data_IF_722390383509
#
_entry.id   IF_722390383509
#
_cell.length_a   1.000
_cell.length_b   1.000
_cell.length_c   1.000
_cell.angle_alpha   90.00
_cell.angle_beta   90.00
_cell.angle_gamma   90.00
#
_symmetry.space_group_name_H-M   'P 1'
#
loop_
_entity.id
_entity.type
_entity.pdbx_description
1 polymer ?
#
# COMPACT_ATOMS: atom_id res chain seq x y z
N UNK A 1 0.53 -33.85 74.95
CA UNK A 1 0.29 -33.22 73.74
C UNK A 1 1.71 -32.35 73.19
N UNK A 2 2.30 -31.90 73.85
CA UNK A 2 3.64 -31.35 73.60
C UNK A 2 4.51 -31.85 72.54
N UNK A 3 4.94 -32.94 72.49
CA UNK A 3 6.08 -33.40 71.81
C UNK A 3 5.53 -33.96 70.43
N UNK A 4 4.34 -34.34 70.04
CA UNK A 4 3.22 -34.20 68.86
C UNK A 4 3.32 -33.23 68.30
N UNK A 5 2.91 -31.66 68.46
CA UNK A 5 3.23 -30.19 68.01
C UNK A 5 4.12 -30.24 67.75
N UNK A 6 5.43 -30.00 68.93
CA UNK A 6 6.73 -30.08 67.97
C UNK A 6 7.30 -30.64 67.21
N UNK A 7 7.10 -32.11 67.11
CA UNK A 7 7.48 -33.14 65.50
C UNK A 7 6.26 -32.34 64.47
N UNK A 8 5.38 -31.88 64.26
CA UNK A 8 4.44 -31.25 63.61
C UNK A 8 5.22 -30.36 63.01
N UNK A 9 5.15 -29.06 63.78
CA UNK A 9 6.37 -27.69 63.78
C UNK A 9 7.64 -27.67 62.71
N UNK A 10 8.32 -28.58 63.41
CA UNK A 10 9.51 -29.32 62.71
C UNK A 10 9.34 -29.61 61.52
N UNK A 11 8.43 -30.65 61.43
CA UNK A 11 7.97 -31.33 59.87
C UNK A 11 7.73 -30.09 59.08
N UNK A 12 7.07 -29.59 59.07
CA UNK A 12 6.53 -27.97 58.67
C UNK A 12 7.20 -27.05 58.46
N UNK A 13 8.25 -26.91 59.34
CA UNK A 13 9.75 -25.91 58.86
C UNK A 13 10.16 -26.30 58.29
N UNK A 14 10.45 -27.91 57.90
CA UNK A 14 11.70 -28.72 56.87
C UNK A 14 11.01 -29.06 55.66
N UNK A 15 9.30 -28.75 55.65
CA UNK A 15 9.32 -29.03 54.21
C UNK A 15 8.88 -27.70 53.51
N UNK A 16 8.63 -26.22 54.11
CA UNK A 16 8.46 -24.92 54.07
C UNK A 16 9.61 -24.72 53.48
N UNK A 17 11.15 -25.21 54.48
CA UNK A 17 12.45 -24.83 53.98
C UNK A 17 12.82 -25.38 52.83
N UNK A 18 12.62 -26.94 52.56
CA UNK A 18 12.62 -27.66 50.85
C UNK A 18 12.17 -26.99 50.23
N UNK A 19 10.71 -26.66 50.28
CA UNK A 19 10.23 -26.07 49.11
C UNK A 19 10.60 -24.54 48.64
N UNK A 20 11.04 -23.96 49.92
CA UNK A 20 12.13 -22.71 49.49
C UNK A 20 13.25 -22.96 48.74
N UNK A 21 14.15 -23.64 49.25
CA UNK A 21 15.30 -24.01 48.13
C UNK A 21 14.84 -24.92 47.05
N UNK A 22 13.99 -25.58 46.57
CA UNK A 22 12.86 -26.57 45.75
C UNK A 22 12.83 -24.94 44.57
N UNK A 23 12.01 -23.73 45.36
CA UNK A 23 11.73 -22.75 44.32
C UNK A 23 13.47 -21.74 44.04
N UNK A 24 14.40 -22.13 44.21
CA UNK A 24 15.66 -21.35 44.27
C UNK A 24 16.44 -22.12 43.56
N UNK A 25 16.55 -23.61 42.89
CA UNK A 25 16.86 -24.56 42.38
C UNK A 25 16.46 -23.91 41.02
N UNK A 26 17.68 -24.19 40.73
CA UNK A 26 17.72 -23.92 38.19
C UNK A 26 18.35 -25.12 38.03
N UNK A 27 17.31 -25.70 37.71
CA UNK A 27 17.30 -26.69 37.03
C UNK A 27 18.81 -26.80 35.45
N UNK A 28 19.14 -27.35 34.62
CA UNK A 28 20.00 -26.64 33.14
C UNK A 28 19.81 -28.24 32.93
N UNK A 29 19.94 -28.50 31.35
CA UNK A 29 20.18 -29.71 31.07
C UNK A 29 21.88 -30.55 31.00
N UNK A 30 21.95 -31.77 31.60
CA UNK A 30 23.66 -31.80 31.15
C UNK A 30 23.91 -31.81 29.87
N UNK A 31 24.81 -31.04 29.38
CA UNK A 31 25.71 -30.59 27.95
C UNK A 31 26.11 -31.58 27.32
N UNK A 32 26.29 -32.53 26.52
CA UNK A 32 27.77 -33.19 26.01
C UNK A 32 28.72 -32.13 24.86
N UNK A 33 30.04 -32.15 25.30
CA UNK A 33 30.91 -31.31 24.40
C UNK A 33 31.26 -32.21 23.01
N UNK A 34 31.18 -32.10 22.13
CA UNK A 34 31.95 -32.99 20.79
C UNK A 34 33.09 -32.30 20.34
N UNK A 35 34.42 -32.82 20.57
CA UNK A 35 35.67 -32.15 20.03
C UNK A 35 35.73 -32.85 19.02
N UNK A 36 35.02 -32.96 18.02
CA UNK A 36 35.45 -32.72 16.51
C UNK A 36 35.59 -31.80 15.85
N UNK A 37 36.31 -31.59 14.85
CA UNK A 37 36.66 -30.51 13.77
C UNK A 37 35.78 -30.35 13.03
N UNK A 38 35.37 -31.39 11.89
CA UNK A 38 34.67 -31.07 10.97
C UNK A 38 33.02 -31.19 11.43
N UNK A 39 32.77 -31.83 12.29
CA UNK A 39 31.72 -31.27 12.83
C UNK A 39 31.40 -30.03 13.35
N UNK A 40 32.19 -29.40 13.98
CA UNK A 40 32.24 -28.01 14.15
C UNK A 40 32.22 -26.70 13.21
N UNK A 41 33.19 -27.42 12.12
CA UNK A 41 32.89 -25.94 11.06
C UNK A 41 31.56 -26.64 10.23
N UNK A 42 30.75 -27.39 9.95
CA UNK A 42 29.24 -27.72 9.11
C UNK A 42 28.74 -26.83 10.70
N UNK A 43 28.84 -26.93 11.92
CA UNK A 43 27.42 -25.80 12.99
C UNK A 43 28.29 -24.98 12.38
N UNK A 44 29.39 -24.28 12.60
CA UNK A 44 29.59 -22.71 12.83
C UNK A 44 28.92 -22.05 11.31
N UNK A 45 29.32 -23.03 10.03
CA UNK A 45 28.78 -22.52 8.76
C UNK A 45 27.42 -22.06 9.02
N UNK A 46 26.82 -23.61 9.00
CA UNK A 46 25.35 -23.02 9.41
C UNK A 46 25.07 -21.90 10.23
N UNK A 47 25.37 -21.80 11.45
CA UNK A 47 25.30 -20.46 12.38
C UNK A 47 25.59 -19.33 11.71
N UNK A 48 26.61 -19.33 11.18
CA UNK A 48 27.12 -17.77 10.11
C UNK A 48 26.25 -17.59 8.61
N UNK A 49 25.70 -18.41 8.27
CA UNK A 49 24.63 -18.28 7.20
C UNK A 49 23.11 -17.68 8.01
N UNK A 50 22.56 -18.45 9.09
CA UNK A 50 21.49 -17.79 9.45
C UNK A 50 21.60 -16.58 10.32
N UNK A 51 23.23 -16.20 10.68
CA UNK A 51 23.21 -15.05 11.10
C UNK A 51 23.45 -13.55 10.13
N UNK A 52 24.11 -14.55 8.70
CA UNK A 52 24.27 -13.50 7.48
C UNK A 52 22.50 -13.20 7.02
N UNK A 53 21.63 -14.16 7.08
CA UNK A 53 20.27 -13.71 6.33
C UNK A 53 19.89 -12.82 7.19
N UNK A 54 19.61 -12.91 9.24
CA UNK A 54 18.62 -12.25 9.85
C UNK A 54 19.67 -10.51 9.40
N UNK A 55 21.29 -10.95 9.73
CA UNK A 55 22.05 -8.94 9.00
C UNK A 55 21.28 -8.44 8.13
N UNK A 56 21.54 -9.42 6.92
CA UNK A 56 21.32 -8.83 5.64
C UNK A 56 19.87 -8.52 5.42
N UNK A 57 18.92 -9.71 5.09
CA UNK A 57 17.18 -9.55 4.96
C UNK A 57 16.84 -8.82 5.93
N UNK A 58 16.33 -9.18 7.49
CA UNK A 58 15.40 -8.81 8.13
C UNK A 58 15.77 -7.68 8.60
N UNK A 59 17.43 -7.29 9.02
CA UNK A 59 17.67 -5.88 9.34
C UNK A 59 17.98 -4.94 8.51
N UNK A 60 18.71 -5.02 7.22
CA UNK A 60 19.11 -4.20 6.01
C UNK A 60 18.25 -4.27 5.09
N UNK A 61 17.34 -5.16 4.63
CA UNK A 61 16.36 -5.05 3.59
C UNK A 61 15.07 -4.68 3.74
N UNK A 62 14.83 -5.29 4.94
CA UNK A 62 13.17 -4.87 5.59
C UNK A 62 13.35 -3.91 6.55
N UNK A 63 14.29 -3.89 7.34
CA UNK A 63 14.64 -2.55 8.32
C UNK A 63 13.89 -2.91 9.46
N UNK A 64 14.06 -4.55 9.89
CA UNK A 64 13.45 -4.60 11.39
C UNK A 64 13.38 -3.68 12.37
N UNK A 65 14.46 -3.29 12.24
CA UNK A 65 15.25 -2.40 13.81
C UNK A 65 14.21 -0.74 13.75
N UNK A 66 13.38 -0.67 12.50
CA UNK A 66 12.49 0.89 12.33
C UNK A 66 11.79 0.42 13.09
N UNK A 67 10.41 1.43 13.59
CA UNK A 67 8.93 1.34 14.12
C UNK A 67 8.52 2.38 12.12
N UNK A 68 7.38 1.63 12.02
CA UNK A 68 7.05 2.17 10.61
C UNK A 68 5.46 2.48 10.54
N UNK A 69 5.33 4.22 10.24
CA UNK A 69 3.99 4.51 10.12
C UNK A 69 3.87 4.48 8.64
N UNK A 70 2.51 4.29 8.33
CA UNK A 70 2.00 3.83 6.63
C UNK A 70 1.04 4.58 6.38
N UNK A 71 0.04 5.38 7.53
CA UNK A 71 -0.78 6.76 7.64
C UNK A 71 -0.43 7.61 7.84
N UNK A 72 -0.14 8.22 6.75
CA UNK A 72 0.62 9.84 7.66
C UNK A 72 -1.01 10.59 7.66
N UNK A 73 -1.13 11.66 8.21
CA UNK A 73 -2.41 12.95 7.92
C UNK A 73 -1.87 13.61 6.94
N UNK A 74 -2.70 13.67 5.72
CA UNK A 74 -2.45 14.73 3.96
C UNK A 74 -3.05 15.78 4.05
N UNK A 75 -2.50 16.46 3.39
CA UNK A 75 -3.37 17.85 2.96
C UNK A 75 -3.27 18.23 1.21
N UNK A 76 -4.05 18.00 0.65
CA UNK A 76 -3.69 18.20 -0.70
C UNK A 76 -4.81 19.53 -1.31
N UNK A 77 -4.14 20.93 -1.72
CA UNK A 77 -4.36 21.90 -2.33
C UNK A 77 -3.99 22.20 -3.54
N UNK A 78 -5.01 22.01 -4.77
CA UNK A 78 -5.12 22.03 -6.29
C UNK A 78 -5.16 23.55 -6.85
N UNK A 79 -4.70 24.27 -7.75
CA UNK A 79 -4.61 25.11 -8.32
C UNK A 79 -4.86 24.79 -9.60
N UNK A 80 -5.88 25.13 -10.50
CA UNK A 80 -5.24 25.19 -12.41
C UNK A 80 -5.17 26.83 -12.79
N UNK A 81 -4.26 26.52 -13.63
CA UNK A 81 -3.68 28.29 -14.10
C UNK A 81 -3.88 27.95 -15.81
N UNK A 82 -4.27 28.81 -16.63
CA UNK A 82 -4.20 29.06 -17.94
C UNK A 82 -5.64 29.47 -18.57
N UNK A 83 -4.91 30.18 -19.74
CA UNK A 83 -6.47 30.81 -20.01
C UNK A 83 -6.22 30.24 -21.62
N UNK A 84 -7.52 30.12 -22.50
CA UNK A 84 -7.72 30.05 -23.72
C UNK A 84 -8.71 30.52 -24.65
N UNK A 85 -8.28 30.64 -25.63
CA UNK A 85 -9.64 31.58 -26.65
C UNK A 85 -10.32 30.27 -27.40
N UNK A 86 -11.46 30.52 -27.40
CA UNK A 86 -12.83 29.72 -27.83
C UNK A 86 -13.51 30.74 -28.57
N UNK A 87 -13.32 30.28 -30.10
CA UNK A 87 -13.25 31.51 -31.02
C UNK A 87 -13.25 33.10 -30.46
N UNK A 88 -14.73 33.87 -30.76
CA UNK A 88 -14.27 35.20 -30.26
C UNK A 88 -14.16 35.07 -28.44
N UNK A 89 -14.35 34.15 -27.77
CA UNK A 89 -14.73 34.17 -26.09
C UNK A 89 -13.47 33.75 -25.37
N UNK A 90 -12.71 34.65 -24.09
CA UNK A 90 -11.81 33.96 -23.81
C UNK A 90 -12.46 32.88 -22.44
N UNK A 91 -11.59 32.05 -22.11
CA UNK A 91 -12.02 31.31 -21.55
C UNK A 91 -10.99 31.24 -20.22
N UNK A 92 -11.31 31.42 -19.10
CA UNK A 92 -10.54 31.11 -17.43
C UNK A 92 -10.41 30.41 -16.90
N UNK A 93 -10.05 30.19 -15.70
CA UNK A 93 -10.11 29.04 -14.73
C UNK A 93 -11.65 28.95 -14.02
N UNK A 94 -12.37 29.69 -14.35
CA UNK A 94 -13.97 29.99 -13.61
C UNK A 94 -14.63 29.58 -14.29
N UNK A 95 -14.40 29.07 -16.06
CA UNK A 95 -15.00 28.64 -17.25
C UNK A 95 -14.93 27.58 -17.04
N UNK A 96 -13.56 26.98 -17.02
CA UNK A 96 -13.63 25.68 -16.98
C UNK A 96 -13.27 24.78 -16.14
N UNK A 97 -12.56 25.05 -14.80
CA UNK A 97 -12.39 24.26 -13.25
C UNK A 97 -12.98 24.31 -12.70
N UNK A 98 -13.68 22.69 -11.66
CA UNK A 98 -14.50 22.38 -11.27
C UNK A 98 -14.05 20.78 -9.98
N UNK A 99 -14.11 21.35 -8.84
CA UNK A 99 -14.73 22.36 -8.00
C UNK A 99 -13.54 23.75 -8.21
N UNK A 100 -13.87 24.72 -7.83
CA UNK A 100 -13.76 26.22 -7.74
C UNK A 100 -12.13 26.59 -6.68
N UNK A 101 -12.69 25.66 -5.70
CA UNK A 101 -11.87 25.51 -3.88
C UNK A 101 -10.56 24.47 -4.14
N UNK A 102 -10.93 24.00 -4.98
CA UNK A 102 -9.67 22.79 -5.14
C UNK A 102 -9.38 21.20 -4.24
N UNK A 103 -8.94 20.61 -4.37
CA UNK A 103 -8.73 19.69 -3.24
C UNK A 103 -7.87 18.56 -3.77
N UNK A 104 -8.27 17.63 -3.40
CA UNK A 104 -7.75 15.97 -3.41
C UNK A 104 -8.60 15.97 -4.91
N UNK A 105 -9.49 16.15 -5.24
CA UNK A 105 -10.43 16.22 -6.81
C UNK A 105 -10.33 17.48 -7.60
N UNK A 106 -10.09 17.27 -8.67
CA UNK A 106 -10.12 18.60 -9.59
C UNK A 106 -10.05 18.29 -10.87
N UNK A 107 -10.96 18.80 -11.49
CA UNK A 107 -11.47 18.24 -12.84
C UNK A 107 -11.58 20.05 -13.89
N UNK A 108 -11.36 19.63 -14.79
CA UNK A 108 -11.09 20.56 -16.20
C UNK A 108 -11.93 20.44 -17.45
N UNK A 109 -12.90 21.21 -17.83
CA UNK A 109 -13.76 21.10 -18.97
C UNK A 109 -12.65 21.35 -20.26
N UNK A 110 -12.87 20.04 -20.86
CA UNK A 110 -12.41 20.32 -22.34
C UNK A 110 -12.86 20.71 -23.82
N UNK A 111 -14.42 20.07 -23.42
CA UNK A 111 -15.39 20.48 -24.73
C UNK A 111 -16.87 20.13 -23.57
N UNK A 112 -17.39 20.90 -24.66
CA UNK A 112 -18.96 21.30 -23.98
C UNK A 112 -20.07 21.25 -25.18
N UNK A 113 -21.06 20.23 -24.53
CA UNK A 113 -22.75 20.34 -25.37
C UNK A 113 -23.23 20.86 -24.47
N UNK A 114 -23.64 22.49 -25.21
CA UNK A 114 -24.60 23.53 -24.87
C UNK A 114 -26.32 23.44 -25.40
N UNK A 115 -27.20 23.27 -24.28
CA UNK A 115 -28.57 23.63 -24.63
C UNK A 115 -29.18 24.84 -24.37
N UNK A 116 -29.13 26.01 -24.51
CA UNK A 116 -29.54 27.51 -24.45
C UNK A 116 -31.16 27.45 -24.38
N UNK A 117 -31.40 27.96 -22.94
CA UNK A 117 -32.45 28.92 -23.44
C UNK A 117 -33.68 28.01 -23.08
N UNK A 118 -33.66 26.44 -22.05
CA UNK A 118 -34.70 25.62 -21.59
C UNK A 118 -35.42 26.39 -20.65
N UNK A 119 -36.90 26.07 -20.83
CA UNK A 119 -37.96 27.01 -19.99
C UNK A 119 -38.96 25.42 -19.52
N UNK A 120 -38.92 25.67 -18.68
CA UNK A 120 -40.18 24.76 -18.36
C UNK A 120 -41.22 24.64 -18.89
N UNK A 121 -41.82 23.26 -19.33
CA UNK A 121 -42.84 23.48 -20.52
C UNK A 121 -43.52 22.25 -21.35
N UNK A 122 -43.77 21.87 -22.56
CA UNK A 122 -44.11 20.50 -22.94
C UNK A 122 -43.61 20.35 -24.52
N UNK A 123 -42.51 19.39 -25.08
CA UNK A 123 -42.06 19.76 -25.97
C UNK A 123 -41.95 17.68 -26.52
N UNK A 124 -42.07 17.41 -27.64
CA UNK A 124 -41.46 16.48 -27.86
C UNK A 124 -40.09 15.48 -27.47
N UNK A 125 -40.65 14.02 -26.72
CA UNK A 125 -39.56 13.54 -26.59
C UNK A 125 -38.47 12.80 -27.29
N UNK A 126 -37.15 12.37 -26.81
CA UNK A 126 -36.18 12.40 -28.17
C UNK A 126 -36.19 10.60 -28.29
N UNK A 127 -36.21 10.31 -29.77
CA UNK A 127 -37.14 9.01 -30.57
C UNK A 127 -36.00 8.16 -30.07
N UNK A 128 -34.89 8.22 -29.66
CA UNK A 128 -33.42 6.99 -29.23
C UNK A 128 -33.98 6.72 -27.49
N UNK A 129 -35.12 7.33 -26.70
CA UNK A 129 -35.70 6.82 -25.21
C UNK A 129 -37.01 5.94 -25.61
N UNK A 130 -36.69 4.93 -25.12
CA UNK A 130 -37.62 3.58 -25.04
C UNK A 130 -39.48 4.13 -25.44
N UNK A 131 -39.74 2.92 -26.22
CA UNK A 131 -41.37 3.90 -26.19
C UNK A 131 -41.25 4.81 -26.67
N UNK A 132 -40.80 6.17 -26.96
CA UNK A 132 -41.06 7.20 -27.02
C UNK A 132 -41.73 7.65 -28.39
N UNK A 133 -41.53 6.73 -29.41
CA UNK A 133 -42.25 6.83 -31.01
C UNK A 133 -43.69 6.27 -30.67
N UNK A 134 -44.41 7.06 -31.00
CA UNK A 134 -45.86 6.90 -30.96
C UNK A 134 -46.49 7.13 -32.54
N UNK A 135 -48.05 6.81 -32.87
CA UNK A 135 -48.57 7.07 -33.89
C UNK A 135 -49.88 7.82 -33.57
N UNK A 136 -50.38 7.00 -32.22
CA UNK A 136 -51.51 7.62 -31.69
C UNK A 136 -51.62 8.25 -30.62
N UNK A 137 -52.22 9.34 -29.71
CA UNK A 137 -52.33 9.77 -28.57
C UNK A 137 -52.27 8.52 -27.57
N UNK A 138 -52.97 7.60 -27.94
CA UNK A 138 -53.47 6.39 -27.04
C UNK A 138 -51.98 5.18 -26.38
N UNK A 139 -50.53 5.79 -27.62
CA UNK A 139 -49.67 5.47 -27.43
C UNK A 139 -48.73 5.87 -26.07
N UNK A 140 -49.38 6.78 -25.84
CA UNK A 140 -48.97 7.79 -25.22
C UNK A 140 -49.28 7.60 -23.54
N UNK A 141 -48.92 7.19 -22.56
CA UNK A 141 -50.01 6.63 -20.89
C UNK A 141 -49.91 8.34 -20.62
N UNK A 142 -50.80 8.94 -20.13
CA UNK A 142 -50.83 10.01 -19.56
C UNK A 142 -50.00 9.77 -18.09
N UNK A 143 -49.44 10.73 -17.37
CA UNK A 143 -48.98 10.90 -16.09
C UNK A 143 -47.61 9.76 -16.00
N UNK A 144 -47.07 8.97 -16.76
CA UNK A 144 -46.09 7.96 -17.00
C UNK A 144 -45.15 9.24 -16.83
N UNK A 145 -43.91 8.48 -15.89
CA UNK A 145 -42.52 9.07 -16.16
C UNK A 145 -41.56 7.81 -16.45
N UNK A 146 -40.68 7.81 -17.37
CA UNK A 146 -40.09 7.32 -18.20
C UNK A 146 -39.00 6.98 -17.09
N UNK A 147 -37.89 6.09 -16.45
CA UNK A 147 -36.94 5.89 -15.60
C UNK A 147 -35.44 6.77 -16.65
N UNK A 148 -35.51 6.13 -18.44
CA UNK A 148 -34.75 6.96 -19.02
C UNK A 148 -34.81 7.84 -20.16
N UNK A 149 -36.34 8.38 -20.01
CA UNK A 149 -36.91 9.40 -20.36
C UNK A 149 -36.43 11.00 -19.67
N UNK A 150 -36.53 12.05 -20.34
CA UNK A 150 -36.29 13.45 -19.77
C UNK A 150 -37.81 14.09 -19.15
N UNK A 151 -38.76 13.37 -19.06
CA UNK A 151 -40.21 13.77 -18.33
C UNK A 151 -40.84 13.02 -18.28
N UNK A 152 -42.06 13.77 -17.56
CA UNK A 152 -43.62 13.30 -17.41
C UNK A 152 -44.42 13.48 -18.52
N UNK A 153 -45.08 12.53 -18.98
CA UNK A 153 -45.66 11.92 -20.89
C UNK A 153 -47.26 12.85 -20.54
N UNK A 154 -47.32 13.91 -21.23
CA UNK A 154 -48.80 14.52 -21.14
C UNK A 154 -49.96 13.79 -21.87
N UNK A 155 -49.66 12.63 -22.26
CA UNK A 155 -50.78 11.99 -23.30
C UNK A 155 -51.06 12.28 -24.79
N UNK A 156 -49.85 13.08 -24.97
CA UNK A 156 -50.34 13.42 -26.37
C UNK A 156 -49.09 12.84 -27.49
N UNK A 157 -49.54 12.16 -28.86
CA UNK A 157 -48.88 12.10 -29.93
C UNK A 157 -48.40 13.50 -30.93
N UNK A 158 -47.18 14.12 -30.66
CA UNK A 158 -46.72 15.10 -31.28
C UNK A 158 -45.77 14.69 -31.88
N UNK A 159 -45.52 15.67 -33.44
CA UNK A 159 -44.28 15.84 -34.62
C UNK A 159 -43.45 15.49 -33.75
N UNK A 160 -42.10 15.58 -34.25
CA UNK A 160 -41.45 15.15 -33.58
C UNK A 160 -40.16 16.40 -34.35
N UNK A 161 -40.13 17.81 -34.04
CA UNK A 161 -39.95 18.88 -33.90
C UNK A 161 -40.23 19.19 -35.88
N UNK A 162 -39.07 19.36 -36.91
CA UNK A 162 -38.74 19.25 -38.15
C UNK A 162 -39.28 18.07 -39.30
N UNK A 163 -39.02 16.78 -38.47
CA UNK A 163 -38.73 15.49 -38.89
C UNK A 163 -40.46 14.80 -39.16
N UNK A 164 -40.56 14.08 -40.12
CA UNK A 164 -41.98 13.25 -40.40
C UNK A 164 -42.24 12.16 -39.66
N UNK A 165 -41.63 11.75 -38.46
CA UNK A 165 -41.66 10.84 -37.38
C UNK A 165 -42.87 11.73 -36.13
N UNK A 166 -43.69 11.14 -35.67
CA UNK A 166 -44.12 12.02 -33.92
C UNK A 166 -43.28 10.88 -33.01
N UNK A 167 -43.27 11.46 -31.61
CA UNK A 167 -43.03 11.33 -30.15
C UNK A 167 -43.86 11.51 -29.42
N UNK A 168 -44.28 10.92 -27.89
CA UNK A 168 -44.42 11.24 -26.85
C UNK A 168 -44.41 12.46 -26.53
N UNK A 169 -45.26 13.44 -26.28
CA UNK A 169 -44.88 14.88 -25.69
C UNK A 169 -45.04 14.96 -23.91
N UNK A 170 -43.52 15.12 -23.95
CA UNK A 170 -43.17 15.20 -22.26
C UNK A 170 -43.43 16.96 -21.30
N UNK A 171 -43.27 16.59 -20.21
CA UNK A 171 -43.15 17.68 -19.35
C UNK A 171 -42.10 17.75 -19.17
N UNK A 172 -41.12 18.78 -19.38
CA UNK A 172 -39.93 19.03 -19.06
C UNK A 172 -39.67 20.13 -19.13
N UNK A 173 -38.30 20.11 -18.65
CA UNK A 173 -37.11 21.56 -19.54
C UNK A 173 -36.55 21.13 -20.99
N UNK A 174 -37.43 22.16 -21.42
CA UNK A 174 -37.61 22.42 -23.11
C UNK A 174 -37.13 23.50 -24.14
N UNK A 175 -36.17 23.54 -25.20
CA UNK A 175 -36.13 21.67 -25.73
C UNK A 175 -35.18 21.00 -25.09
N UNK A 176 -35.31 19.33 -25.16
CA UNK A 176 -34.57 18.37 -24.99
C UNK A 176 -32.81 18.66 -25.20
N UNK A 177 -32.28 18.22 -24.40
CA UNK A 177 -30.69 17.92 -25.04
C UNK A 177 -30.32 17.83 -25.74
N UNK A 178 -30.93 16.44 -26.74
CA UNK A 178 -30.36 15.82 -27.41
C UNK A 178 -30.62 16.30 -29.19
N UNK A 179 -32.25 17.03 -29.00
CA UNK A 179 -32.54 17.76 -30.25
C UNK A 179 -31.91 19.23 -30.07
N UNK A 180 -31.60 19.70 -29.32
CA UNK A 180 -30.97 21.57 -29.36
C UNK A 180 -29.70 21.81 -29.10
N UNK A 181 -28.78 20.44 -28.94
CA UNK A 181 -27.47 20.73 -28.95
C UNK A 181 -26.43 21.13 -29.69
N UNK A 182 -25.70 22.48 -28.96
CA UNK A 182 -24.83 22.87 -29.76
C UNK A 182 -23.97 22.27 -29.28
N UNK A 183 -22.49 21.56 -29.88
CA UNK A 183 -21.32 21.28 -29.93
C UNK A 183 -20.44 22.30 -30.11
N UNK A 184 -19.41 22.22 -28.65
CA UNK A 184 -18.52 23.45 -28.87
C UNK A 184 -17.62 22.67 -29.47
N UNK A 185 -15.92 23.20 -30.02
CA UNK A 185 -15.24 22.46 -30.50
C UNK A 185 -14.55 22.30 -29.16
N UNK A 186 -13.37 21.30 -29.44
CA UNK A 186 -12.34 20.65 -28.14
C UNK A 186 -11.30 21.93 -27.89
N UNK A 187 -11.01 21.95 -26.48
CA UNK A 187 -10.13 22.96 -26.38
C UNK A 187 -8.61 22.21 -25.88
N UNK A 188 -7.90 22.22 -27.37
CA UNK A 188 -6.75 22.04 -27.54
C UNK A 188 -5.83 22.51 -26.66
N UNK A 189 -5.82 23.91 -26.61
CA UNK A 189 -4.88 24.75 -25.73
C UNK A 189 -4.83 24.40 -24.15
N UNK A 190 -5.46 23.48 -23.99
CA UNK A 190 -5.57 23.03 -22.36
C UNK A 190 -4.47 22.06 -22.27
N UNK A 191 -4.38 21.49 -23.45
CA UNK A 191 -2.51 20.48 -22.80
C UNK A 191 -1.97 21.71 -22.37
N UNK A 192 -1.50 22.50 -22.67
CA UNK A 192 0.03 23.72 -21.78
C UNK A 192 -0.78 24.18 -20.41
N UNK A 193 -1.95 23.98 -20.49
CA UNK A 193 -2.48 24.33 -19.09
C UNK A 193 -1.53 24.02 -17.71
N UNK A 194 -1.46 24.55 -16.80
CA UNK A 194 -0.48 24.11 -15.58
C UNK A 194 -1.67 23.90 -13.85
N UNK A 195 -1.38 22.67 -13.84
CA UNK A 195 -1.90 22.01 -12.42
C UNK A 195 -0.75 22.02 -10.80
N UNK A 196 -1.20 23.08 -10.55
CA UNK A 196 0.11 23.72 -8.85
C UNK A 196 -1.04 22.67 -8.29
N UNK A 197 -0.13 22.00 -7.36
CA UNK A 197 -0.53 21.03 -6.54
C UNK A 197 0.60 20.94 -5.48
N UNK A 198 -0.12 21.71 -4.33
CA UNK A 198 0.24 21.84 -3.02
C UNK A 198 0.06 20.62 -1.97
N UNK A 199 1.04 19.32 -1.48
CA UNK A 199 1.00 18.45 -0.76
C UNK A 199 1.69 18.64 0.54
N UNK A 200 0.54 18.53 1.59
CA UNK A 200 1.45 19.05 3.05
C UNK A 200 0.90 17.17 3.62
N UNK A 201 2.41 17.00 3.84
CA UNK A 201 2.38 15.34 4.84
C UNK A 201 2.49 15.48 5.97
N UNK A 202 2.39 14.62 6.97
CA UNK A 202 2.08 14.98 8.74
C UNK A 202 2.34 13.32 9.18
N UNK A 203 3.31 12.89 9.97
CA UNK A 203 3.57 11.42 10.33
C UNK A 203 3.71 11.75 11.66
N UNK A 204 1.82 11.94 12.37
CA UNK A 204 1.64 11.94 13.83
C UNK A 204 2.63 11.23 14.95
N UNK A 205 2.98 10.01 14.57
CA UNK A 205 3.90 8.92 15.49
C UNK A 205 5.17 9.57 15.64
N UNK A 206 5.83 9.82 14.13
CA UNK A 206 6.86 10.78 14.13
C UNK A 206 6.61 12.24 14.54
N UNK A 207 6.00 12.76 14.71
CA UNK A 207 5.79 14.09 15.06
C UNK A 207 6.63 14.93 13.72
N UNK A 208 6.66 14.53 12.24
CA UNK A 208 7.28 14.81 11.19
C UNK A 208 6.52 15.79 10.35
N UNK A 209 6.52 17.27 9.60
CA UNK A 209 5.72 17.15 8.80
C UNK A 209 6.72 17.95 7.76
N UNK A 210 6.08 17.54 6.34
CA UNK A 210 6.40 17.63 5.21
C UNK A 210 5.86 18.47 4.04
N UNK A 211 6.32 19.36 3.06
CA UNK A 211 5.53 19.46 2.14
C UNK A 211 6.15 19.06 0.52
N UNK A 212 5.83 18.64 -0.47
CA UNK A 212 6.31 18.86 -1.45
C UNK A 212 7.21 20.00 -1.83
N UNK A 213 6.89 20.54 -1.90
CA UNK A 213 7.56 22.18 -2.37
C UNK A 213 8.76 22.31 -1.74
N UNK A 214 9.68 22.77 -2.80
CA UNK A 214 11.51 23.16 -2.46
C UNK A 214 10.92 23.91 -1.21
N UNK A 215 12.12 23.64 -0.13
CA UNK A 215 12.12 25.02 0.91
C UNK A 215 13.19 26.36 0.77
N UNK A 216 12.61 27.36 0.29
CA UNK A 216 13.57 28.75 0.34
C UNK A 216 13.09 29.44 1.02
N UNK A 217 14.29 30.12 1.31
CA UNK A 217 14.09 31.21 2.82
C UNK A 217 13.72 32.25 2.24
N UNK A 218 14.34 32.92 1.20
CA UNK A 218 13.85 33.85 0.40
C UNK A 218 12.02 34.05 -0.32
N UNK A 219 11.90 34.86 0.17
CA UNK A 219 10.04 34.80 -0.44
C UNK A 219 10.12 34.96 -2.05
N UNK A 220 11.23 35.84 -2.31
CA UNK A 220 11.21 36.74 -3.68
C UNK A 220 11.63 35.24 -4.22
N UNK A 221 12.43 35.10 -4.17
CA UNK A 221 13.05 33.38 -5.08
C UNK A 221 12.19 32.68 -4.92
N UNK A 222 11.82 32.30 -4.04
CA UNK A 222 10.41 31.51 -3.91
C UNK A 222 9.25 31.78 -5.09
N UNK A 223 8.81 32.62 -4.78
CA UNK A 223 7.66 33.44 -5.99
C UNK A 223 8.09 33.32 -7.04
N UNK A 224 9.54 33.45 -7.69
CA UNK A 224 10.03 33.51 -9.01
C UNK A 224 10.33 32.04 -9.66
N UNK A 225 10.44 31.08 -8.42
CA UNK A 225 10.66 29.76 -8.72
C UNK A 225 9.35 29.19 -9.15
N UNK A 226 8.42 29.91 -8.21
CA UNK A 226 7.36 28.99 -8.18
C UNK A 226 6.01 29.82 -9.82
N UNK A 227 6.65 30.67 -10.27
CA UNK A 227 6.13 31.10 -11.20
C UNK A 227 7.08 30.54 -12.51
N UNK A 228 8.24 29.83 -12.72
CA UNK A 228 9.09 29.66 -14.05
C UNK A 228 8.94 28.18 -13.91
N UNK A 229 9.04 27.52 -12.75
CA UNK A 229 9.23 26.41 -12.72
C UNK A 229 8.44 25.20 -13.43
N UNK A 230 8.56 24.40 -13.74
CA UNK A 230 7.36 22.62 -14.14
C UNK A 230 8.38 21.78 -13.83
N UNK A 231 7.20 21.04 -13.38
CA UNK A 231 7.61 19.74 -12.60
C UNK A 231 8.28 19.04 -13.92
N UNK A 232 9.56 18.19 -13.58
CA UNK A 232 9.81 17.00 -14.36
C UNK A 232 10.64 16.15 -13.15
N UNK A 233 10.94 14.88 -13.74
CA UNK A 233 11.36 13.94 -12.84
C UNK A 233 12.57 14.03 -12.63
N UNK A 234 13.27 14.60 -13.55
CA UNK A 234 14.94 14.31 -13.42
C UNK A 234 15.34 15.81 -12.72
N UNK A 235 15.05 16.89 -13.38
CA UNK A 235 15.56 18.15 -13.34
C UNK A 235 14.80 18.89 -12.46
N UNK A 236 13.79 18.78 -12.04
CA UNK A 236 12.93 19.22 -10.96
C UNK A 236 11.64 18.89 -10.15
N UNK A 237 12.23 17.97 -9.73
CA UNK A 237 10.93 17.22 -8.61
C UNK A 237 10.62 17.79 -7.56
N UNK A 238 10.89 18.56 -6.93
CA UNK A 238 10.24 19.59 -6.42
C UNK A 238 9.33 20.70 -6.71
N UNK A 239 9.05 20.87 -8.08
CA UNK A 239 8.63 21.90 -8.82
C UNK A 239 6.90 21.26 -8.67
N UNK A 240 6.05 22.50 -7.82
CA UNK A 240 4.76 21.99 -7.86
C UNK A 240 4.10 21.81 -9.26
N UNK A 241 4.51 22.72 -10.06
CA UNK A 241 3.57 22.95 -11.60
C UNK A 241 3.76 22.05 -12.76
N UNK A 242 2.99 21.29 -12.74
CA UNK A 242 2.70 20.17 -13.43
C UNK A 242 1.99 20.41 -14.91
N UNK A 243 2.24 20.42 -16.33
CA UNK A 243 1.56 20.89 -17.52
C UNK A 243 0.58 19.23 -17.31
N UNK A 244 -0.74 19.49 -17.86
CA UNK A 244 -2.14 18.84 -18.34
C UNK A 244 -1.05 17.81 -19.18
N UNK A 245 -0.73 18.36 -20.47
CA UNK A 245 0.09 17.52 -21.87
C UNK A 245 1.00 16.41 -21.03
N UNK A 246 1.96 17.03 -20.51
CA UNK A 246 2.39 16.30 -19.40
C UNK A 246 2.13 15.15 -18.37
N UNK A 247 1.02 15.65 -17.66
CA UNK A 247 -0.02 14.14 -17.14
C UNK A 247 -0.65 13.43 -18.06
N UNK A 248 -1.15 13.61 -19.09
CA UNK A 248 -1.77 12.60 -19.73
C UNK A 248 -0.48 12.05 -20.80
N UNK A 249 0.42 12.57 -20.59
CA UNK A 249 1.33 11.68 -21.79
C UNK A 249 2.20 10.43 -20.62
N UNK A 250 2.96 10.88 -19.71
CA UNK A 250 3.17 9.81 -18.50
C UNK A 250 1.84 8.89 -18.24
N UNK A 251 0.90 9.53 -18.42
CA UNK A 251 -0.33 8.32 -18.05
C UNK A 251 -0.67 7.78 -19.35
N UNK A 252 -0.03 7.59 -19.82
CA UNK A 252 0.39 6.93 -21.51
C UNK A 252 -0.92 6.99 -22.58
N UNK A 253 -1.69 8.62 -22.30
CA UNK A 253 -3.11 8.37 -22.90
C UNK A 253 -2.81 9.65 -24.17
N UNK A 254 -3.31 9.66 -25.28
CA UNK A 254 -3.63 10.93 -26.08
C UNK A 254 -4.73 12.01 -25.98
N UNK A 255 -4.29 12.90 -25.63
CA UNK A 255 -4.79 14.22 -24.98
C UNK A 255 -6.34 14.46 -26.14
N UNK A 256 -5.45 14.33 -27.20
CA UNK A 256 -6.83 14.57 -28.45
C UNK A 256 -7.91 13.34 -27.94
N UNK A 257 -7.84 12.40 -27.41
CA UNK A 257 -8.83 11.43 -27.44
C UNK A 257 -9.57 11.80 -25.83
N UNK A 258 -9.12 12.26 -25.20
CA UNK A 258 -9.47 12.75 -23.65
C UNK A 258 -9.85 13.95 -24.03
N UNK A 259 -9.80 15.06 -25.24
CA UNK A 259 -10.53 16.41 -25.01
C UNK A 259 -11.81 15.45 -25.80
N UNK A 260 -12.21 14.32 -26.42
CA UNK A 260 -13.53 14.33 -26.57
C UNK A 260 -14.14 13.49 -25.70
N UNK A 261 -13.45 12.22 -25.39
CA UNK A 261 -14.52 11.45 -24.83
C UNK A 261 -14.31 11.91 -23.01
N UNK A 262 -13.14 12.45 -22.66
CA UNK A 262 -13.19 12.69 -21.05
C UNK A 262 -12.43 11.33 -20.62
N UNK A 263 -11.62 11.88 -19.11
CA UNK A 263 -11.20 10.51 -18.98
C UNK A 263 -10.79 11.03 -17.28
N UNK A 264 -10.37 9.75 -15.98
CA UNK A 264 -9.55 10.23 -14.52
C UNK A 264 -8.53 9.50 -14.56
N UNK A 265 -7.61 10.80 -13.83
CA UNK A 265 -6.17 10.29 -14.03
C UNK A 265 -5.78 10.56 -12.42
N UNK A 266 -5.60 9.61 -11.80
CA UNK A 266 -4.68 9.35 -10.86
C UNK A 266 -3.51 10.10 -10.88
N UNK A 267 -3.22 10.78 -9.60
CA UNK A 267 -1.71 11.79 -9.68
C UNK A 267 -1.40 11.18 -8.34
N UNK A 268 -0.77 10.12 -8.45
CA UNK A 268 0.06 9.48 -6.93
C UNK A 268 1.65 10.27 -6.44
N UNK A 269 1.05 10.58 -5.34
CA UNK A 269 2.21 11.30 -4.54
C UNK A 269 2.58 10.51 -3.59
N UNK A 270 3.75 9.30 -3.87
CA UNK A 270 4.20 8.60 -3.00
C UNK A 270 5.49 9.22 -2.04
N UNK A 271 5.12 9.07 -0.76
CA UNK A 271 6.22 9.76 0.22
C UNK A 271 7.14 8.54 0.69
N UNK A 272 7.97 7.92 0.37
CA UNK A 272 9.12 6.74 1.09
C UNK A 272 10.10 7.32 1.82
N UNK A 273 10.08 7.35 3.05
CA UNK A 273 10.98 8.00 3.99
C UNK A 273 11.41 7.76 4.86
N UNK A 274 13.22 7.62 5.18
CA UNK A 274 13.77 6.64 5.76
C UNK A 274 14.08 7.99 7.08
N UNK A 275 13.34 8.62 8.00
CA UNK A 275 13.83 9.40 9.10
C UNK A 275 14.69 9.10 10.15
N UNK A 276 15.61 8.18 9.66
CA UNK A 276 17.32 7.80 10.03
C UNK A 276 17.97 9.02 9.55
N UNK A 277 17.79 9.19 8.44
CA UNK A 277 18.64 10.10 7.50
C UNK A 277 18.03 11.50 7.27
N UNK A 278 18.57 12.45 7.11
CA UNK A 278 18.23 13.87 7.17
C UNK A 278 17.09 14.14 6.53
N UNK A 279 16.14 14.56 6.83
CA UNK A 279 15.13 15.43 6.06
C UNK A 279 14.71 15.60 4.63
N UNK A 280 16.40 15.94 4.27
CA UNK A 280 16.19 16.51 3.07
C UNK A 280 15.96 15.22 1.82
N UNK A 281 16.03 14.34 1.79
CA UNK A 281 16.05 12.55 1.20
C UNK A 281 14.52 12.10 1.31
N UNK A 282 13.79 12.71 2.46
CA UNK A 282 12.56 12.90 2.32
C UNK A 282 11.58 13.22 1.07
N UNK A 283 11.60 13.14 -0.05
CA UNK A 283 11.37 14.03 -1.16
C UNK A 283 9.84 12.78 -1.77
N UNK A 284 8.84 13.79 -2.47
CA UNK A 284 7.77 12.97 -3.21
C UNK A 284 8.21 11.99 -4.57
N UNK A 285 7.91 11.25 -4.67
CA UNK A 285 7.76 10.64 -5.91
C UNK A 285 6.38 10.35 -6.38
N UNK A 286 6.15 10.84 -8.07
CA UNK A 286 5.07 11.42 -8.52
C UNK A 286 4.97 10.63 -9.94
N UNK A 287 3.80 9.59 -9.84
CA UNK A 287 3.22 9.12 -11.11
C UNK A 287 1.86 9.09 -11.21
N UNK A 288 1.51 8.46 -12.73
CA UNK A 288 0.37 9.11 -12.99
C UNK A 288 -0.07 7.82 -13.67
N UNK A 289 -1.32 7.56 -13.88
CA UNK A 289 -2.21 6.72 -14.39
C UNK A 289 -3.68 6.66 -14.23
N UNK A 290 -4.35 6.63 -15.56
CA UNK A 290 -5.76 6.29 -16.15
C UNK A 290 -6.29 5.52 -14.79
N UNK A 291 -7.36 6.26 -14.19
CA UNK A 291 -8.20 5.03 -13.14
C UNK A 291 -9.53 4.38 -13.63
N UNK A 292 -10.39 4.76 -14.89
CA UNK A 292 -11.30 4.53 -15.43
C UNK A 292 -10.83 3.39 -16.25
N UNK A 293 -11.79 2.46 -16.78
CA UNK A 293 -11.73 1.63 -17.57
C UNK A 293 -11.67 1.72 -18.98
N UNK A 294 -10.75 1.53 -19.74
CA UNK A 294 -10.61 1.44 -21.27
C UNK A 294 -10.91 0.37 -21.93
N UNK A 295 -12.42 1.27 -22.45
CA UNK A 295 -12.88 0.40 -23.45
C UNK A 295 -13.49 -1.05 -22.56
N UNK A 296 -14.84 -1.72 -22.71
CA UNK A 296 -15.70 -1.53 -23.52
C UNK A 296 -17.21 -1.68 -23.61
N UNK A 297 -17.30 -0.52 -22.59
CA UNK A 297 -18.89 0.00 -21.99
C UNK A 297 -19.26 1.02 -22.56
N UNK A 298 -20.46 1.35 -22.70
CA UNK A 298 -21.24 2.53 -23.41
C UNK A 298 -21.50 3.93 -22.61
N UNK A 299 -20.65 3.78 -21.48
CA UNK A 299 -20.28 4.78 -20.09
C UNK A 299 -19.07 5.18 -20.20
N UNK A 300 -17.76 4.62 -21.12
CA UNK A 300 -16.08 4.98 -21.47
C UNK A 300 -15.99 6.17 -21.43
N UNK A 301 -15.23 7.23 -20.83
CA UNK A 301 -15.29 8.56 -20.90
C UNK A 301 -15.52 9.44 -19.43
N UNK A 302 -15.54 10.71 -18.93
CA UNK A 302 -15.72 11.52 -18.05
C UNK A 302 -16.19 12.46 -18.69
N UNK A 303 -17.56 12.91 -18.35
CA UNK A 303 -18.78 13.79 -18.51
C UNK A 303 -19.78 13.66 -17.02
N UNK A 304 -20.09 15.35 -16.92
CA UNK A 304 -20.76 15.69 -15.91
C UNK A 304 -22.08 16.83 -16.36
N UNK A 305 -23.46 16.82 -15.91
CA UNK A 305 -24.19 17.88 -16.30
C UNK A 305 -24.35 18.81 -15.12
N UNK A 306 -24.52 20.28 -15.88
CA UNK A 306 -24.65 20.97 -14.80
C UNK A 306 -25.50 22.33 -15.39
N UNK A 307 -26.22 23.19 -14.99
CA UNK A 307 -27.28 24.07 -15.45
C UNK A 307 -26.81 25.86 -14.82
N UNK A 308 -26.45 25.85 -16.20
CA UNK A 308 -26.47 28.15 -15.69
C UNK A 308 -28.22 28.48 -15.06
N UNK A 309 -28.86 28.70 -14.04
CA UNK A 309 -30.31 29.58 -14.25
C UNK A 309 -30.34 31.16 -14.19
N UNK A 310 -31.13 31.32 -15.09
CA UNK A 310 -31.17 32.50 -15.44
C UNK A 310 -33.15 32.74 -15.62
N UNK A 311 -33.92 34.13 -15.03
CA UNK A 311 -34.70 34.82 -15.66
C UNK A 311 -34.58 35.53 -16.93
N UNK A 312 -35.46 35.28 -17.95
CA UNK A 312 -35.59 36.14 -19.23
C UNK A 312 -36.85 36.50 -19.48
N UNK A 313 -36.77 37.70 -19.42
CA UNK A 313 -38.48 38.57 -20.15
C UNK A 313 -39.16 37.74 -18.56
N UNK A 314 -39.04 37.67 -16.94
CA UNK A 314 -39.91 36.85 -16.54
C UNK A 314 -40.30 35.53 -16.40
N UNK A 315 -39.86 34.74 -16.86
CA UNK A 315 -39.50 33.59 -17.46
C UNK A 315 -38.57 32.51 -17.19
N UNK A 316 -38.48 31.89 -15.82
CA UNK A 316 -37.34 30.79 -15.23
C UNK A 316 -36.77 29.98 -16.91
N UNK A 317 -35.41 30.50 -16.73
CA UNK A 317 -34.57 29.70 -18.44
C UNK A 317 -33.38 28.89 -17.36
N UNK A 318 -33.13 28.23 -18.34
CA UNK A 318 -31.78 27.63 -18.14
C UNK A 318 -30.87 27.17 -19.52
N UNK A 319 -29.52 27.01 -19.26
CA UNK A 319 -28.72 26.65 -19.93
C UNK A 319 -28.10 25.30 -19.68
N UNK A 320 -28.69 24.12 -20.13
CA UNK A 320 -27.90 22.96 -19.84
C UNK A 320 -26.62 22.71 -20.40
N UNK A 321 -25.40 22.57 -19.83
CA UNK A 321 -24.23 22.36 -20.32
C UNK A 321 -23.92 20.77 -19.66
N UNK A 322 -23.33 20.14 -20.96
CA UNK A 322 -23.02 18.63 -20.71
C UNK A 322 -21.47 18.62 -20.95
N UNK A 323 -20.63 18.28 -19.80
CA UNK A 323 -19.14 18.87 -19.84
C UNK A 323 -18.32 18.03 -20.09
N UNK A 324 -17.63 17.30 -20.80
CA UNK A 324 -16.60 16.45 -21.11
C UNK A 324 -15.20 17.10 -20.77
N UNK A 325 -14.40 16.31 -19.99
CA UNK A 325 -12.70 17.04 -19.53
C UNK A 325 -12.07 15.71 -18.84
N UNK A 326 -11.08 16.66 -18.35
CA UNK A 326 -10.39 15.34 -17.35
C UNK A 326 -10.62 15.44 -15.75
N UNK A 327 -10.99 14.53 -15.50
CA UNK A 327 -10.60 14.65 -13.34
C UNK A 327 -9.13 14.02 -13.05
N UNK A 328 -8.93 14.90 -12.30
CA UNK A 328 -7.62 14.44 -11.26
C UNK A 328 -7.84 13.96 -10.30
N UNK A 329 -7.55 12.82 -9.57
CA UNK A 329 -7.59 11.89 -8.27
C UNK A 329 -6.09 12.89 -7.78
N UNK A 330 -5.72 13.26 -6.71
CA UNK A 330 -4.42 13.57 -6.36
C UNK A 330 -4.44 12.32 -5.41
N UNK A 331 -3.88 11.50 -5.21
CA UNK A 331 -3.91 9.82 -3.93
C UNK A 331 -2.71 10.01 -3.53
N UNK A 332 -2.40 10.69 -2.24
CA UNK A 332 -1.20 10.17 -1.47
C UNK A 332 -1.26 9.14 -0.45
N UNK A 333 0.23 8.76 -0.73
CA UNK A 333 0.48 7.31 0.09
C UNK A 333 1.78 8.09 1.04
N UNK A 334 2.26 7.54 2.21
CA UNK A 334 3.36 7.62 2.93
C UNK A 334 3.45 6.49 3.64
N UNK A 335 4.82 6.26 3.99
CA UNK A 335 5.59 5.09 4.63
C UNK A 335 7.05 6.04 4.90
N UNK A 336 7.25 6.57 6.23
CA UNK A 336 7.84 6.36 7.37
C UNK A 336 8.25 5.62 8.22
N UNK A 337 9.50 5.10 8.15
CA UNK A 337 10.42 4.84 8.40
C UNK A 337 11.69 5.23 9.96
N UNK A 338 11.77 5.02 11.27
CA UNK A 338 12.14 5.55 12.45
C UNK A 338 13.15 4.23 13.06
N UNK A 339 14.11 4.60 13.55
CA UNK A 339 14.78 3.60 14.47
C UNK A 339 13.93 3.99 16.02
N UNK A 340 13.85 2.69 16.42
CA UNK A 340 13.23 2.80 17.83
C UNK A 340 13.53 1.01 18.39
N UNK A 341 13.92 1.15 19.64
CA UNK A 341 14.42 0.51 20.32
C UNK A 341 13.66 -0.98 20.55
N UNK A 342 12.21 -0.83 20.76
CA UNK A 342 11.48 -1.56 20.82
C UNK A 342 11.04 -2.80 19.71
N UNK A 343 10.90 -2.81 18.34
CA UNK A 343 11.15 -3.54 17.69
C UNK A 343 12.83 -3.98 17.05
N UNK A 344 13.07 -2.85 17.48
CA UNK A 344 14.60 -3.37 17.60
C UNK A 344 14.94 -4.44 18.55
N UNK A 345 14.62 -4.84 19.57
CA UNK A 345 14.96 -5.74 20.93
C UNK A 345 14.30 -6.97 19.80
N UNK A 346 13.08 -6.72 19.50
CA UNK A 346 12.02 -7.99 19.58
C UNK A 346 12.78 -8.59 18.30
N UNK A 347 13.14 -7.82 17.22
CA UNK A 347 13.77 -8.49 16.10
C UNK A 347 15.22 -8.56 16.32
N UNK A 348 15.80 -8.14 17.69
CA UNK A 348 17.23 -8.97 17.87
C UNK A 348 16.89 -10.49 18.88
N UNK A 349 15.82 -9.99 19.48
CA UNK A 349 15.25 -11.35 20.54
C UNK A 349 14.88 -12.71 19.82
N UNK A 350 14.11 -11.97 18.65
CA UNK A 350 13.39 -13.29 17.47
C UNK A 350 14.68 -13.66 17.04
N UNK A 351 15.64 -12.54 16.45
CA UNK A 351 17.29 -13.24 15.97
C UNK A 351 18.00 -14.30 16.60
N UNK A 352 17.98 -14.34 18.18
CA UNK A 352 18.63 -14.84 18.92
C UNK A 352 17.74 -15.46 19.78
N UNK A 353 17.14 -15.70 19.14
CA UNK A 353 15.52 -16.94 19.56
C UNK A 353 15.73 -17.91 18.09
N UNK A 354 16.04 -17.53 17.57
CA UNK A 354 15.76 -18.07 15.90
C UNK A 354 17.19 -18.73 15.89
N UNK A 355 18.53 -17.91 16.57
CA UNK A 355 19.51 -19.08 16.29
C UNK A 355 19.67 -19.91 17.61
N UNK A 356 19.01 -19.56 18.69
CA UNK A 356 19.15 -20.61 19.56
C UNK A 356 17.90 -22.12 18.95
N UNK A 357 16.92 -21.34 18.14
CA UNK A 357 15.97 -22.28 17.61
C UNK A 357 16.83 -22.51 16.31
N UNK A 358 17.12 -22.10 15.22
CA UNK A 358 17.62 -22.72 14.74
C UNK A 358 18.66 -23.68 15.09
N UNK A 359 19.20 -23.29 16.32
CA UNK A 359 19.57 -24.96 16.87
C UNK A 359 18.70 -25.87 17.50
N UNK A 360 17.81 -25.35 17.93
CA UNK A 360 16.63 -25.75 18.98
C UNK A 360 15.36 -26.55 17.90
N UNK A 361 14.47 -26.00 16.84
CA UNK A 361 13.79 -26.23 16.34
C UNK A 361 14.65 -26.51 14.85
N UNK A 362 16.25 -26.76 14.92
CA UNK A 362 16.85 -27.65 13.77
C UNK A 362 17.10 -28.90 14.55
N UNK A 363 16.41 -29.15 15.90
CA UNK A 363 15.88 -30.23 16.71
C UNK A 363 14.99 -30.46 16.63
N UNK A 364 13.73 -29.78 16.19
CA UNK A 364 12.19 -30.16 15.64
C UNK A 364 11.58 -29.86 14.63
N UNK A 365 12.41 -29.17 13.30
CA UNK A 365 12.88 -29.38 11.56
C UNK A 365 13.51 -30.23 11.07
N UNK A 366 13.68 -31.22 12.31
CA UNK A 366 14.56 -32.91 11.51
C UNK A 366 15.71 -32.86 10.23
N UNK A 367 16.55 -31.54 10.51
CA UNK A 367 17.48 -31.51 9.48
C UNK A 367 18.96 -31.75 10.54
N UNK A 368 19.23 -30.64 10.31
CA UNK A 368 21.07 -30.75 10.87
C UNK A 368 21.51 -30.95 12.00
N UNK A 369 20.67 -30.96 13.14
CA UNK A 369 21.03 -31.88 14.69
C UNK A 369 21.04 -33.33 14.36
N UNK A 370 19.67 -33.47 13.96
CA UNK A 370 19.47 -34.82 13.52
C UNK A 370 20.71 -35.65 12.60
N UNK A 371 20.92 -34.85 11.54
CA UNK A 371 22.34 -34.68 10.63
C UNK A 371 23.43 -34.67 10.93
N UNK A 372 23.45 -34.34 12.21
CA UNK A 372 24.83 -33.89 13.24
C UNK A 372 25.00 -35.83 14.07
N UNK A 373 24.06 -35.48 14.53
CA UNK A 373 23.95 -36.89 15.84
C UNK A 373 24.13 -38.31 14.82
N UNK A 374 23.24 -38.31 13.40
CA UNK A 374 23.36 -39.12 12.44
C UNK A 374 24.48 -39.57 11.88
N UNK A 375 25.34 -37.76 11.06
CA UNK A 375 26.56 -38.53 10.89
C UNK A 375 27.24 -38.51 12.19
N UNK A 376 27.67 -38.34 13.41
CA UNK A 376 28.35 -38.96 14.56
C UNK A 376 28.08 -40.02 14.68
N UNK A 377 26.31 -40.70 14.76
CA UNK A 377 26.35 -42.18 15.33
C UNK A 377 26.48 -43.30 14.49
N UNK A 378 26.63 -42.53 13.27
CA UNK A 378 26.31 -43.73 11.85
C UNK A 378 27.65 -43.78 11.43
N UNK A 379 28.20 -42.73 11.11
CA UNK A 379 29.85 -42.47 10.26
C UNK A 379 30.73 -42.18 11.47
N UNK A 380 30.60 -41.32 12.84
CA UNK A 380 31.74 -41.12 13.07
C UNK A 380 32.49 -42.26 14.52
N UNK A 381 30.61 -42.10 14.98
CA UNK A 381 30.72 -43.35 16.19
C UNK A 381 31.28 -44.77 15.79
N UNK A 382 32.49 -45.03 15.15
CA UNK A 382 33.18 -46.05 14.84
C UNK A 382 33.68 -47.37 16.20
N UNK A 383 33.22 -46.91 17.11
CA UNK A 383 33.77 -47.70 18.40
C UNK A 383 32.77 -47.09 19.92
N UNK A 384 31.43 -46.38 19.27
CA UNK A 384 30.10 -46.43 20.32
C UNK A 384 30.44 -45.84 21.54
N UNK A 385 31.84 -44.92 21.23
CA UNK A 385 32.28 -44.01 22.64
C UNK A 385 31.70 -42.66 22.61
N UNK A 386 31.27 -42.52 21.55
CA UNK A 386 29.87 -41.30 21.39
C UNK A 386 28.16 -41.84 22.09
N UNK A 387 27.60 -42.85 21.86
CA UNK A 387 26.52 -43.21 21.83
C UNK A 387 26.48 -43.48 23.21
N UNK A 388 27.46 -44.30 24.37
CA UNK A 388 27.82 -44.68 25.28
C UNK A 388 28.03 -43.41 26.42
N UNK A 389 27.89 -42.15 25.95
CA UNK A 389 28.49 -40.66 27.32
C UNK A 389 26.87 -39.97 26.58
N UNK A 390 25.95 -40.53 25.57
CA UNK A 390 24.31 -39.51 25.35
C UNK A 390 23.45 -40.51 25.86
N UNK A 391 23.52 -41.23 26.22
CA UNK A 391 22.92 -42.47 26.44
C UNK A 391 23.21 -43.34 27.93
N UNK A 392 22.08 -42.59 28.85
CA UNK A 392 22.59 -43.50 29.97
C UNK A 392 21.05 -45.24 30.29
N UNK A 393 21.91 -45.83 30.26
CA UNK A 393 21.11 -47.32 29.92
C UNK A 393 20.47 -47.37 31.60
N UNK A 394 19.33 -47.25 31.66
CA UNK A 394 18.54 -47.10 32.90
C UNK A 394 17.89 -48.58 32.51
N UNK A 395 18.59 -49.77 33.26
CA UNK A 395 18.44 -50.97 33.36
C UNK A 395 17.55 -51.25 34.72
N UNK A 396 16.10 -51.89 34.56
CA UNK A 396 15.21 -51.55 35.89
C UNK A 396 15.16 -52.79 36.50
N UNK A 397 16.32 -53.23 37.34
CA UNK A 397 16.67 -53.74 38.54
C UNK A 397 17.77 -53.41 39.52
N UNK A 398 17.50 -53.93 40.58
CA UNK A 398 18.51 -52.75 41.58
C UNK A 398 20.03 -53.90 41.83
N UNK A 399 20.94 -52.96 40.69
CA UNK A 399 22.39 -53.13 40.98
C UNK A 399 22.70 -52.18 42.36
N UNK A 400 23.31 -52.97 43.23
CA UNK A 400 24.27 -51.92 44.59
C UNK A 400 25.23 -51.15 43.44
N UNK A 401 24.94 -49.60 44.04
CA UNK A 401 25.88 -48.63 43.91
C UNK A 401 27.61 -48.99 43.55
N UNK A 402 27.82 -48.64 42.66
CA UNK A 402 29.51 -48.40 42.59
C UNK A 402 29.84 -47.27 42.37
N UNK A 403 30.54 -46.30 42.63
CA UNK A 403 31.01 -45.30 42.98
C UNK A 403 31.67 -44.76 41.80
N UNK A 404 31.54 -43.47 41.08
CA UNK A 404 31.79 -43.03 39.77
C UNK A 404 33.03 -42.69 39.90
N UNK A 405 34.05 -43.23 39.41
CA UNK A 405 35.81 -42.65 38.88
C UNK A 405 35.52 -41.76 37.69
N UNK A 406 36.29 -40.43 38.30
CA UNK A 406 36.75 -39.84 37.56
C UNK A 406 37.65 -39.93 36.31
N UNK A 407 37.16 -40.39 35.39
CA UNK A 407 37.41 -40.99 34.15
C UNK A 407 38.03 -39.85 33.03
N UNK A 408 39.49 -39.06 33.68
CA UNK A 408 40.61 -38.72 32.87
C UNK A 408 41.03 -39.48 32.36
N UNK A 409 41.45 -39.29 30.99
CA UNK A 409 42.31 -40.05 30.38
C UNK A 409 43.21 -39.14 29.22
N UNK A 410 44.39 -38.69 29.32
CA UNK A 410 45.52 -38.80 28.60
C UNK A 410 46.36 -39.80 28.19
N UNK A 411 46.22 -40.41 27.37
CA UNK A 411 47.78 -40.97 26.94
C UNK A 411 47.86 -41.02 25.11
N UNK A 412 48.75 -40.81 24.46
CA UNK A 412 48.60 -41.57 23.03
C UNK A 412 49.61 -42.87 23.15
N UNK A 413 49.24 -43.90 22.79
CA UNK A 413 49.82 -44.83 22.66
C UNK A 413 50.70 -45.15 21.24
N UNK A 414 51.69 -45.14 21.37
CA UNK A 414 52.52 -45.20 20.37
C UNK A 414 52.94 -47.14 20.19
N UNK A 415 52.97 -47.45 19.20
CA UNK A 415 53.42 -49.07 18.60
C UNK A 415 54.98 -48.94 19.03
N UNK A 416 55.03 -50.56 19.55
CA UNK A 416 56.70 -50.77 19.92
C UNK A 416 56.50 -52.16 20.77
N UNK A 417 56.19 -53.14 19.42
CA UNK A 417 56.35 -54.43 20.20
C UNK A 417 57.47 -55.48 19.80
N UNK A 418 58.02 -55.75 21.23
CA UNK A 418 59.54 -56.07 21.50
C UNK A 418 58.56 -57.88 21.66
N UNK A 419 59.69 -59.04 21.29
CA UNK A 419 59.17 -59.80 20.69
C UNK A 419 60.33 -61.07 20.60
N UNK A 420 60.74 -61.81 21.83
CA UNK A 420 61.74 -62.74 21.78
C UNK A 420 61.38 -63.72 22.84
N UNK A 421 61.82 -65.01 22.40
CA UNK A 421 62.05 -66.37 22.99
C UNK A 421 61.46 -67.22 22.58
N UNK A 422 62.47 -68.63 22.66
CA UNK A 422 62.24 -70.09 22.20
C UNK A 422 63.09 -70.52 21.17
N UNK A 423 64.08 -70.91 21.61
CA UNK A 423 64.81 -71.66 20.32
C UNK A 423 65.90 -73.04 21.13
N UNK A 424 65.91 -74.31 20.93
CA UNK A 424 65.41 -74.78 19.57
C UNK A 424 65.80 -76.50 20.11
N UNK A 425 65.30 -76.94 19.21
CA UNK A 425 65.24 -78.57 19.36
C UNK A 425 64.40 -79.30 20.89
#
# INVERSE_FOLDING_TARGET
>A
MCELFHKFMMGLRDFVKDYFLGFWDYETPKVMVVKNKTLGVIYRGVQFLVITYFIWYVFISEKAYQESETRPESSVYTLMKGTAVHGDDILDTVEYVRPSEGGDVISTILRREVTYDQKQGTCAEHFMVANANCTRDSDCVQGEVDFDGHGRRTGRCVQYYNHTFKTCEIQTWCPIERYAVVREPALVEAINFTVFIRNSIHFPGFKVLRGNIKDISNPKEMRRFLNKCHYDKETEPYCPNFRLGYIAAQAREDFSELCKTGGVIGVFINWNCNLDLDYSYCQPTYSFRRLDLRKDQASSGYYYRFAKYYSREGVESRTLIKAYGIRLDVIVHGHAGKFSPIPTIISTVTAMTSVAILVFLLMSHLQCTIICDWIMLTFIDKNEVYSDRKFDEVIKEPTVPKAPELGFINSYGSNHSDLSDGVQL
#
